data_IF_052931102487
#
_entry.id   IF_052931102487
#
_cell.length_a   1.000
_cell.length_b   1.000
_cell.length_c   1.000
_cell.angle_alpha   90.00
_cell.angle_beta   90.00
_cell.angle_gamma   90.00
#
_symmetry.space_group_name_H-M   'P 1'
#
loop_
_entity.id
_entity.type
_entity.pdbx_description
1 polymer ?
#
# COMPACT_ATOMS: atom_id res chain seq x y z
N UNK A 1 8.71 -31.14 -16.79
CA UNK A 1 9.55 -29.94 -16.07
C UNK A 1 11.04 -29.56 -16.58
N UNK A 2 11.28 -28.42 -17.14
CA UNK A 2 12.55 -28.01 -17.95
C UNK A 2 12.73 -27.05 -18.17
N UNK A 3 13.77 -25.81 -17.58
CA UNK A 3 14.01 -24.55 -18.53
C UNK A 3 13.64 -23.06 -17.72
N UNK A 4 12.70 -23.40 -16.76
CA UNK A 4 12.75 -22.30 -16.03
C UNK A 4 13.23 -22.10 -14.71
N UNK A 5 14.27 -21.08 -14.38
CA UNK A 5 15.12 -20.38 -13.07
C UNK A 5 14.15 -20.28 -12.58
N UNK A 6 12.88 -20.35 -12.22
CA UNK A 6 11.84 -20.65 -10.85
C UNK A 6 11.47 -21.51 -10.86
N UNK A 7 10.58 -22.66 -9.67
CA UNK A 7 9.26 -23.37 -10.12
C UNK A 7 8.55 -22.85 -9.51
N UNK A 8 7.29 -23.13 -9.70
CA UNK A 8 5.85 -22.93 -9.33
C UNK A 8 5.48 -23.52 -8.35
N UNK A 9 5.61 -23.15 -6.90
CA UNK A 9 5.01 -23.90 -5.70
C UNK A 9 3.66 -24.79 -5.79
N UNK A 10 3.96 -25.87 -5.42
CA UNK A 10 2.68 -26.68 -5.67
C UNK A 10 1.19 -26.31 -4.96
N UNK A 11 1.59 -25.30 -4.01
CA UNK A 11 0.38 -24.67 -2.96
C UNK A 11 -0.03 -23.33 -4.25
N UNK A 12 0.41 -22.99 -5.09
CA UNK A 12 0.21 -21.93 -5.86
C UNK A 12 -1.45 -22.34 -6.29
N UNK A 13 -2.19 -21.27 -5.82
CA UNK A 13 -3.89 -21.39 -6.37
C UNK A 13 -4.11 -21.38 -7.49
N UNK A 14 -2.91 -21.01 -8.72
CA UNK A 14 -2.89 -21.49 -9.98
C UNK A 14 -2.38 -22.35 -10.46
N UNK A 15 -1.44 -23.17 -9.98
CA UNK A 15 -0.65 -24.06 -10.56
C UNK A 15 -1.38 -24.95 -10.73
N UNK A 16 -1.00 -25.33 -12.26
CA UNK A 16 -1.60 -26.16 -13.49
C UNK A 16 -2.99 -26.15 -13.64
N UNK A 17 -3.76 -24.81 -13.24
CA UNK A 17 -4.79 -24.13 -13.98
C UNK A 17 -4.91 -24.33 -15.24
N UNK A 18 -5.90 -24.38 -16.10
CA UNK A 18 -6.27 -24.78 -17.61
C UNK A 18 -5.36 -23.41 -18.29
N UNK A 19 -4.76 -23.44 -18.66
CA UNK A 19 -3.77 -22.29 -19.98
C UNK A 19 -4.66 -21.00 -20.39
N UNK A 20 -6.43 -21.64 -20.31
CA UNK A 20 -7.30 -20.38 -20.50
C UNK A 20 -8.02 -19.57 -19.16
N UNK A 21 -7.36 -19.92 -18.26
CA UNK A 21 -7.82 -19.33 -16.79
C UNK A 21 -6.63 -18.39 -15.96
N UNK A 22 -5.46 -18.95 -16.15
CA UNK A 22 -4.38 -18.29 -15.23
C UNK A 22 -2.99 -18.40 -15.93
N UNK A 23 -2.14 -17.83 -15.96
CA UNK A 23 -0.69 -18.15 -15.21
C UNK A 23 -0.48 -18.84 -14.42
N UNK A 24 0.76 -19.76 -14.12
CA UNK A 24 0.53 -20.72 -13.03
C UNK A 24 1.37 -19.61 -11.82
N UNK A 25 1.96 -18.70 -12.50
CA UNK A 25 2.96 -17.74 -11.72
C UNK A 25 2.18 -16.65 -10.67
N UNK A 26 0.86 -16.34 -11.48
CA UNK A 26 -0.15 -15.32 -11.03
C UNK A 26 -0.35 -15.91 -9.15
N UNK A 27 -0.49 -15.15 -8.56
CA UNK A 27 -0.78 -15.02 -6.81
C UNK A 27 -2.23 -14.60 -6.47
N UNK A 28 -2.00 -13.33 -6.72
CA UNK A 28 -3.08 -12.33 -6.74
C UNK A 28 -3.16 -11.73 -7.80
N UNK A 29 -4.98 -11.11 -8.31
CA UNK A 29 -5.09 -10.57 -9.40
C UNK A 29 -6.06 -9.57 -9.32
N UNK A 30 -6.40 -8.51 -10.54
CA UNK A 30 -6.81 -7.70 -9.85
C UNK A 30 -7.07 -6.67 -9.46
N UNK A 31 -5.39 -6.22 -9.25
CA UNK A 31 -4.92 -5.00 -9.31
C UNK A 31 -5.28 -3.99 -10.65
N UNK A 32 -4.66 -2.94 -10.18
CA UNK A 32 -4.57 -1.87 -11.55
C UNK A 32 -3.10 -1.68 -11.70
N UNK A 33 -2.34 -0.80 -10.79
CA UNK A 33 -0.75 0.04 -10.79
C UNK A 33 -0.66 -0.38 -9.29
N UNK A 34 -0.27 -1.29 -8.79
CA UNK A 34 0.43 -1.75 -7.43
C UNK A 34 1.96 -1.22 -7.51
N UNK A 35 2.02 0.20 -7.14
CA UNK A 35 3.13 1.19 -7.33
C UNK A 35 4.11 0.49 -6.33
N UNK A 36 3.58 -0.08 -5.06
CA UNK A 36 4.76 0.02 -3.77
C UNK A 36 3.61 -1.20 -3.01
N UNK A 37 4.54 -2.39 -2.07
CA UNK A 37 3.76 -3.48 -1.17
C UNK A 37 5.09 -3.25 -0.65
N UNK A 38 4.60 -4.37 0.89
CA UNK A 38 5.70 -4.38 2.01
C UNK A 38 5.00 -5.29 2.58
N UNK A 39 5.79 -6.55 3.16
CA UNK A 39 5.53 -7.42 4.30
C UNK A 39 5.96 -6.72 5.49
N UNK A 40 4.89 -7.31 6.28
CA UNK A 40 5.08 -6.53 7.64
C UNK A 40 5.64 -7.27 8.54
N UNK A 41 6.74 -6.92 8.65
CA UNK A 41 8.53 -7.76 8.83
C UNK A 41 8.10 -8.90 10.49
N UNK A 42 7.21 -8.58 11.39
CA UNK A 42 6.78 -9.48 12.19
C UNK A 42 5.45 -10.18 12.09
N UNK A 43 4.77 -10.31 11.00
CA UNK A 43 3.04 -10.61 11.03
C UNK A 43 3.34 -11.09 9.74
N UNK A 44 4.49 -10.90 9.04
CA UNK A 44 4.77 -11.02 6.90
C UNK A 44 3.27 -11.04 6.28
N UNK A 45 2.20 -9.84 6.97
CA UNK A 45 0.94 -9.46 6.10
C UNK A 45 1.64 -8.57 5.22
N UNK A 46 0.60 -8.58 4.26
CA UNK A 46 0.89 -8.38 3.08
C UNK A 46 0.19 -6.70 2.83
N UNK A 47 0.32 -5.81 2.72
CA UNK A 47 0.01 -4.57 2.76
C UNK A 47 0.65 -3.61 1.17
N UNK A 48 -0.34 -3.36 -0.09
CA UNK A 48 -0.40 -3.04 -1.59
C UNK A 48 -1.30 -1.37 -1.58
N UNK A 49 0.00 -0.39 -2.03
CA UNK A 49 -0.86 0.82 -2.40
C UNK A 49 -1.30 0.10 -3.75
N UNK A 50 -1.86 0.18 -3.74
CA UNK A 50 -2.81 0.51 -5.46
C UNK A 50 -3.22 1.96 -6.20
N UNK A 51 -2.65 2.27 -7.37
CA UNK A 51 -3.25 3.66 -7.70
C UNK A 51 -4.03 3.35 -8.83
N UNK A 52 -5.33 4.39 -8.14
CA UNK A 52 -6.55 4.21 -8.76
C UNK A 52 -6.48 4.51 -10.19
N UNK A 53 -7.50 4.80 -11.13
CA UNK A 53 -7.56 5.43 -12.45
C UNK A 53 -7.70 6.93 -12.32
N UNK A 54 -9.02 7.34 -11.77
CA UNK A 54 -9.45 8.47 -11.77
C UNK A 54 -10.16 8.99 -10.60
N UNK A 55 -10.57 7.83 -9.38
CA UNK A 55 -11.42 8.53 -8.57
C UNK A 55 -11.12 7.97 -7.72
N UNK A 56 -10.63 6.73 -7.04
CA UNK A 56 -10.37 6.32 -5.53
C UNK A 56 -8.95 5.82 -6.04
N UNK A 57 -7.81 6.30 -4.64
CA UNK A 57 -6.40 5.50 -4.35
C UNK A 57 -7.04 4.79 -3.07
N UNK A 58 -6.23 3.19 -3.34
CA UNK A 58 -6.48 2.67 -2.23
C UNK A 58 -5.20 2.01 -1.72
N UNK A 59 -5.21 0.99 -0.54
CA UNK A 59 -4.47 0.21 0.40
C UNK A 59 -5.52 -0.86 0.16
N UNK A 60 -4.54 -2.01 -0.13
CA UNK A 60 -5.01 -3.20 -0.04
C UNK A 60 -4.37 -4.30 1.57
N UNK A 61 -5.16 -4.77 2.18
CA UNK A 61 -4.39 -5.50 3.16
C UNK A 61 -4.92 -7.32 3.11
N UNK A 62 -4.03 -8.25 3.30
CA UNK A 62 -3.95 -9.46 3.05
C UNK A 62 -3.11 -9.95 4.17
N UNK A 63 -3.90 -10.57 5.12
CA UNK A 63 -2.62 -11.52 6.19
C UNK A 63 -1.87 -12.31 5.96
N UNK A 64 -0.99 -12.59 6.35
CA UNK A 64 0.14 -14.28 6.30
C UNK A 64 -0.63 -15.40 6.32
N UNK A 65 -2.06 -15.40 6.71
CA UNK A 65 -2.54 -16.65 6.74
C UNK A 65 -3.47 -16.78 5.25
N UNK A 66 -3.65 -15.86 4.27
CA UNK A 66 -4.02 -16.00 3.01
C UNK A 66 -3.40 -16.76 1.74
N UNK A 67 -3.97 -17.29 1.62
CA UNK A 67 -3.50 -18.75 0.64
C UNK A 67 -3.57 -18.07 -0.90
N UNK A 68 -3.59 -17.16 -1.38
CA UNK A 68 -3.17 -16.92 -2.66
C UNK A 68 -5.20 -16.48 -3.37
N UNK A 69 -4.57 -16.15 -4.20
CA UNK A 69 -6.28 -16.86 -5.39
C UNK A 69 -7.12 -15.59 -5.41
N UNK A 70 -7.08 -14.83 -4.42
CA UNK A 70 -7.74 -13.14 -4.12
C UNK A 70 -7.74 -12.38 -5.73
N UNK A 71 -9.12 -11.70 -5.98
CA UNK A 71 -9.67 -10.16 -6.96
C UNK A 71 -9.28 -9.14 -6.34
N UNK A 72 -8.88 -8.28 -6.32
CA UNK A 72 -8.87 -7.09 -5.50
C UNK A 72 -9.55 -6.17 -6.19
N UNK A 73 -10.58 -6.84 -7.59
CA UNK A 73 -11.25 -5.55 -7.79
C UNK A 73 -11.11 -4.99 -9.27
N UNK A 74 -9.86 -4.67 -9.30
CA UNK A 74 -9.55 -3.78 -10.65
C UNK A 74 -10.23 -5.06 -11.84
N UNK A 75 -10.69 -4.65 -12.87
CA UNK A 75 -11.23 -3.00 -13.51
C UNK A 75 -12.62 -2.90 -13.35
N UNK A 76 -13.39 -3.74 -12.21
CA UNK A 76 -14.88 -3.48 -11.95
C UNK A 76 -15.05 -2.51 -10.56
N UNK A 77 -13.65 -2.89 -9.94
CA UNK A 77 -14.09 -1.75 -8.40
C UNK A 77 -13.09 -0.93 -8.76
N UNK A 78 -13.22 0.05 -8.65
CA UNK A 78 -11.82 1.19 -7.76
C UNK A 78 -12.04 1.82 -6.33
N UNK A 79 -11.51 1.60 -5.76
CA UNK A 79 -12.08 1.49 -4.07
C UNK A 79 -12.95 0.67 -3.53
N UNK A 80 -13.60 0.68 -2.69
CA UNK A 80 -15.40 0.15 -2.45
C UNK A 80 -16.55 0.17 -3.24
N UNK A 81 -15.81 1.22 -4.80
CA UNK A 81 -16.77 1.27 -5.75
C UNK A 81 -16.32 0.64 -7.55
N UNK A 82 -17.88 0.79 -7.71
CA UNK A 82 -17.77 0.45 -9.61
C UNK A 82 -16.94 1.72 -9.75
N UNK A 83 -15.89 1.08 -10.98
CA UNK A 83 -14.96 2.19 -11.72
C UNK A 83 -15.76 3.10 -12.28
N UNK A 84 -15.36 4.58 -11.80
CA UNK A 84 -15.89 5.65 -12.67
C UNK A 84 -17.23 5.70 -11.79
N UNK A 85 -17.41 5.48 -10.55
CA UNK A 85 -18.26 5.82 -9.62
C UNK A 85 -17.73 6.47 -8.17
N UNK A 86 -19.02 7.59 -7.80
CA UNK A 86 -18.56 8.52 -6.29
C UNK A 86 -19.49 7.48 -5.37
N UNK A 87 -20.61 6.78 -5.69
CA UNK A 87 -21.27 6.50 -5.06
C UNK A 87 -22.14 5.04 -4.83
N UNK A 88 -20.95 4.57 -6.08
CA UNK A 88 -22.10 2.80 -6.42
C UNK A 88 -21.42 2.31 -6.14
N UNK A 89 -21.55 1.71 -4.82
CA UNK A 89 -20.75 0.36 -4.06
C UNK A 89 -20.25 -0.84 -5.01
N UNK A 90 -18.98 -1.38 -4.77
CA UNK A 90 -18.64 -2.29 -5.77
C UNK A 90 -19.15 -3.46 -4.53
N UNK A 91 -20.02 -4.23 -5.58
CA UNK A 91 -20.43 -5.90 -5.19
C UNK A 91 -20.06 -6.75 -5.80
N UNK A 92 -18.59 -6.64 -6.56
CA UNK A 92 -18.01 -7.74 -6.98
C UNK A 92 -17.63 -9.01 -6.15
N UNK A 93 -18.19 -10.09 -6.23
CA UNK A 93 -18.09 -11.31 -5.56
C UNK A 93 -16.75 -12.14 -5.11
N UNK A 94 -16.56 -12.09 -4.22
CA UNK A 94 -15.52 -12.65 -3.73
C UNK A 94 -14.27 -12.07 -3.77
N UNK A 95 -14.23 -10.72 -4.09
CA UNK A 95 -13.61 -10.08 -4.19
C UNK A 95 -13.07 -9.48 -3.09
N UNK A 96 -11.44 -8.93 -2.57
CA UNK A 96 -10.67 -8.18 -1.31
C UNK A 96 -11.43 -7.00 -1.27
N UNK A 97 -12.02 -6.20 -0.41
CA UNK A 97 -11.95 -4.81 -0.59
C UNK A 97 -10.73 -3.85 -0.09
N UNK A 98 -10.60 -3.00 -0.26
CA UNK A 98 -9.41 -2.17 0.28
C UNK A 98 -9.55 -1.94 1.77
N UNK A 99 -8.85 -1.92 2.67
CA UNK A 99 -8.72 -1.26 3.95
C UNK A 99 -8.47 0.47 4.21
N UNK A 100 -7.92 0.99 2.95
CA UNK A 100 -8.05 2.37 2.97
C UNK A 100 -8.77 2.64 1.60
N UNK A 101 -9.43 3.86 1.49
CA UNK A 101 -9.79 4.36 0.55
C UNK A 101 -9.37 6.19 0.10
N UNK A 102 -9.38 7.05 -0.67
CA UNK A 102 -9.80 8.00 -0.58
C UNK A 102 -9.49 9.08 -2.23
N UNK A 103 -10.08 9.77 -1.90
CA UNK A 103 -10.59 10.67 -3.37
C UNK A 103 -9.44 10.95 -4.15
N UNK A 104 -8.96 10.94 -5.24
CA UNK A 104 -8.26 11.47 -6.12
C UNK A 104 -8.50 12.51 -6.21
N UNK A 105 -7.04 13.60 -5.84
CA UNK A 105 -7.67 15.14 -6.34
C UNK A 105 -7.68 15.52 -7.55
N UNK A 106 -7.76 14.80 -8.72
CA UNK A 106 -8.20 15.22 -9.94
C UNK A 106 -9.44 15.04 -10.32
N UNK A 107 -10.60 14.19 -8.79
CA UNK A 107 -11.67 13.82 -9.55
C UNK A 107 -12.90 15.26 -8.99
N UNK A 108 -14.11 14.29 -9.55
CA UNK A 108 -15.31 14.78 -9.12
C UNK A 108 -16.01 14.77 -7.73
N UNK A 109 -15.50 13.32 -7.03
CA UNK A 109 -15.91 12.71 -5.91
C UNK A 109 -15.70 13.53 -4.49
N UNK A 110 -16.78 14.04 -4.10
CA UNK A 110 -17.35 15.15 -3.34
C UNK A 110 -17.53 14.41 -1.31
N UNK A 111 -17.61 13.33 -1.66
CA UNK A 111 -18.26 12.14 -0.64
C UNK A 111 -17.16 11.80 0.17
N UNK A 112 -15.68 11.55 0.28
CA UNK A 112 -14.97 11.14 1.00
C UNK A 112 -14.57 12.40 2.59
N UNK A 113 -14.87 11.32 3.70
CA UNK A 113 -14.28 12.23 4.83
C UNK A 113 -13.48 12.22 4.99
N UNK A 114 -12.24 11.63 4.04
CA UNK A 114 -10.35 10.85 4.36
C UNK A 114 -9.68 12.40 3.48
N UNK A 115 -8.63 12.50 3.55
CA UNK A 115 -8.16 13.07 3.39
C UNK A 115 -7.70 13.25 2.09
N UNK A 116 -8.15 13.77 0.82
CA UNK A 116 -7.90 13.89 -0.54
C UNK A 116 -6.44 13.15 -0.96
N UNK A 117 -6.20 12.51 -2.01
CA UNK A 117 -4.49 12.96 -2.54
C UNK A 117 -4.25 12.42 -4.09
N UNK A 118 -3.41 12.42 -4.35
CA UNK A 118 -2.89 12.29 -5.95
C UNK A 118 -2.96 10.91 -6.62
N UNK A 119 -2.10 10.53 -5.38
CA UNK A 119 -1.44 9.56 -6.53
C UNK A 119 -0.73 7.90 -5.03
N UNK A 120 -1.54 7.44 -4.55
CA UNK A 120 -1.26 6.39 -3.38
C UNK A 120 0.19 5.64 -4.15
N UNK A 121 1.23 6.26 -3.52
CA UNK A 121 2.53 5.71 -3.44
C UNK A 121 2.75 3.89 -2.83
N UNK A 122 2.23 3.76 -1.59
CA UNK A 122 2.17 2.90 -0.54
C UNK A 122 2.73 3.18 0.39
N UNK A 123 3.66 2.20 1.32
CA UNK A 123 4.23 2.28 2.70
C UNK A 123 4.90 1.14 3.14
N UNK A 124 5.09 1.20 4.67
CA UNK A 124 5.24 0.48 5.58
C UNK A 124 4.79 0.30 6.81
N UNK A 125 4.20 -0.56 7.70
CA UNK A 125 4.33 -0.61 8.76
C UNK A 125 5.08 -0.53 9.87
N UNK A 126 5.15 -0.05 10.79
CA UNK A 126 6.47 0.53 11.87
C UNK A 126 6.42 -0.01 12.28
N UNK A 127 7.77 -0.77 12.43
CA UNK A 127 8.83 -2.08 13.21
C UNK A 127 9.82 -1.95 14.07
N UNK A 128 10.07 -0.38 13.58
CA UNK A 128 11.15 0.11 14.40
C UNK A 128 11.58 0.22 15.51
N UNK A 129 12.91 1.45 16.32
CA UNK A 129 13.11 1.48 17.86
C UNK A 129 12.05 2.39 18.34
N UNK A 130 11.26 2.95 17.43
CA UNK A 130 10.42 4.11 18.56
C UNK A 130 9.15 3.13 18.40
N UNK A 131 8.97 3.15 19.90
CA UNK A 131 8.07 2.29 20.95
C UNK A 131 6.25 3.06 20.60
N UNK A 132 6.23 4.13 20.63
CA UNK A 132 4.86 5.01 20.48
C UNK A 132 4.85 4.78 19.18
N UNK A 133 5.63 4.51 18.00
CA UNK A 133 5.10 4.10 16.46
C UNK A 133 4.94 2.55 15.78
N UNK A 134 4.76 1.50 16.92
CA UNK A 134 4.58 0.53 16.98
C UNK A 134 3.14 0.21 16.05
N UNK A 135 3.28 -0.73 14.96
CA UNK A 135 2.56 -1.26 13.93
C UNK A 135 1.73 0.12 13.06
N UNK A 136 1.89 1.39 13.04
CA UNK A 136 1.37 2.27 12.45
C UNK A 136 2.21 2.17 11.09
N UNK A 137 0.98 2.01 10.07
CA UNK A 137 1.23 1.70 8.98
C UNK A 137 1.79 3.75 7.94
N UNK A 138 2.57 3.81 7.83
CA UNK A 138 3.21 5.12 7.27
C UNK A 138 3.25 4.92 5.57
N UNK A 139 2.19 5.72 4.71
CA UNK A 139 2.08 5.64 3.49
C UNK A 139 2.64 6.62 2.70
N UNK A 140 2.91 6.83 1.36
CA UNK A 140 2.83 8.11 0.34
C UNK A 140 1.95 8.23 -0.19
N UNK A 141 1.81 9.86 -0.49
CA UNK A 141 0.96 9.63 -1.46
C UNK A 141 2.14 11.06 -2.78
N UNK A 142 1.88 10.79 -3.68
CA UNK A 142 2.88 11.49 -4.82
C UNK A 142 1.95 12.68 -5.25
N UNK A 143 1.42 13.72 -4.02
CA UNK A 143 0.22 14.82 -4.14
C UNK A 143 0.44 15.75 -3.27
N UNK A 144 0.51 16.70 -3.07
CA UNK A 144 0.55 18.14 -2.32
C UNK A 144 0.86 17.35 -0.77
N UNK A 145 0.48 16.28 -0.11
CA UNK A 145 0.22 16.18 1.16
C UNK A 145 1.54 15.22 2.00
N UNK A 146 1.50 14.79 0.63
CA UNK A 146 3.56 14.09 1.04
C UNK A 146 3.28 12.56 2.03
N UNK A 147 3.13 13.15 3.47
CA UNK A 147 3.23 11.47 4.01
C UNK A 147 1.85 11.49 4.97
N UNK A 148 1.32 10.38 5.06
CA UNK A 148 -0.16 9.81 6.04
C UNK A 148 0.64 8.60 6.57
N UNK A 149 -0.21 8.43 7.69
CA UNK A 149 -0.52 7.08 8.65
C UNK A 149 -2.15 6.89 9.00
N UNK A 150 -2.36 5.25 9.08
CA UNK A 150 -3.54 4.67 9.33
C UNK A 150 -3.03 3.47 10.31
N UNK A 151 -3.83 3.21 11.39
CA UNK A 151 -3.93 2.87 12.52
C UNK A 151 -4.58 1.53 12.38
N UNK A 152 -4.08 0.27 12.42
CA UNK A 152 -4.79 -1.08 12.72
C UNK A 152 -5.73 -1.38 13.80
N UNK A 153 -6.65 -1.35 13.71
CA UNK A 153 -7.44 -1.59 14.96
C UNK A 153 -7.99 -3.24 15.09
N UNK A 154 -7.22 -3.88 14.59
CA UNK A 154 -7.65 -5.41 14.81
C UNK A 154 -8.97 -5.75 13.15
N UNK A 155 -8.54 -6.99 13.03
CA UNK A 155 -9.50 -7.32 12.13
C UNK A 155 -9.79 -7.06 11.09
N UNK A 156 -8.84 -6.10 10.44
CA UNK A 156 -8.86 -5.71 9.21
C UNK A 156 -9.13 -4.23 8.93
N UNK A 157 -9.54 -4.03 10.26
CA UNK A 157 -10.16 -2.57 10.76
C UNK A 157 -9.31 -1.51 11.06
N UNK A 158 -9.07 -0.89 9.83
CA UNK A 158 -7.88 0.45 9.67
C UNK A 158 -8.32 1.52 9.94
N UNK A 159 -8.48 2.54 10.47
CA UNK A 159 -8.68 3.79 10.72
C UNK A 159 -7.73 4.92 9.90
N UNK A 160 -7.72 5.06 8.46
CA UNK A 160 -6.93 5.76 7.89
C UNK A 160 -7.15 7.45 8.58
N UNK A 161 -6.63 8.69 7.72
CA UNK A 161 -6.45 10.04 8.42
C UNK A 161 -7.28 10.33 8.01
N UNK A 162 -8.23 11.40 9.01
CA UNK A 162 -9.46 12.01 8.24
C UNK A 162 -8.51 13.17 7.49
N UNK A 163 -9.34 14.15 6.91
CA UNK A 163 -9.38 15.41 6.55
C UNK A 163 -8.83 16.60 7.62
N UNK A 164 -7.17 16.70 7.11
CA UNK A 164 -6.73 17.30 8.21
C UNK A 164 -5.78 16.75 9.17
N UNK A 165 -6.07 15.46 8.75
CA UNK A 165 -5.09 14.77 10.03
C UNK A 165 -3.87 13.66 9.07
N UNK A 166 -3.48 14.65 7.94
CA UNK A 166 -1.86 14.23 7.82
C UNK A 166 -0.93 14.68 8.16
N UNK A 167 0.07 14.16 8.41
CA UNK A 167 1.59 13.95 8.99
C UNK A 167 1.98 15.54 8.04
N UNK A 168 1.41 16.44 7.83
CA UNK A 168 2.12 17.68 7.33
C UNK A 168 2.84 18.60 8.15
N UNK A 169 4.57 17.35 7.63
CA UNK A 169 5.82 18.00 9.05
C UNK A 169 5.75 19.56 8.12
N UNK A 170 5.54 20.68 8.82
CA UNK A 170 6.15 21.91 8.43
C UNK A 170 7.57 21.74 7.82
N UNK A 171 7.74 22.02 6.20
CA UNK A 171 8.91 21.62 5.79
C UNK A 171 9.44 20.52 4.70
N UNK A 172 8.25 19.62 5.16
CA UNK A 172 8.23 18.12 3.90
C UNK A 172 7.96 18.63 2.61
N UNK A 173 8.79 18.38 1.72
CA UNK A 173 8.40 18.98 -0.16
C UNK A 173 7.30 17.85 0.02
N UNK A 174 6.30 18.42 -0.85
CA UNK A 174 4.95 18.02 -0.78
C UNK A 174 4.88 16.67 -1.90
N UNK A 175 5.38 15.18 -1.76
CA UNK A 175 5.81 14.49 -3.06
C UNK A 175 6.81 13.39 -2.12
N UNK A 176 6.13 12.19 -1.48
CA UNK A 176 6.42 11.17 -0.72
C UNK A 176 6.38 10.19 -2.35
N UNK A 177 7.80 9.95 -2.83
CA UNK A 177 7.26 8.89 -3.93
C UNK A 177 8.13 7.54 -3.48
N UNK A 178 8.32 7.49 -2.64
CA UNK A 178 9.42 5.67 -2.00
C UNK A 178 9.86 5.61 -0.28
N UNK A 179 9.68 4.69 -0.33
CA UNK A 179 10.02 4.60 1.22
C UNK A 179 11.24 3.15 0.90
N UNK A 180 11.68 3.02 2.28
CA UNK A 180 12.89 1.59 3.32
C UNK A 180 12.54 1.38 4.06
N UNK A 181 12.83 0.48 4.62
CA UNK A 181 12.93 -0.30 5.62
C UNK A 181 14.65 -0.81 6.13
N UNK A 182 15.44 -0.59 7.07
CA UNK A 182 16.22 -1.09 7.64
C UNK A 182 16.44 -2.56 8.31
N UNK A 183 17.35 -3.10 8.96
CA UNK A 183 17.27 -4.09 9.37
C UNK A 183 16.71 -4.43 11.18
N UNK A 184 16.95 -2.83 11.42
CA UNK A 184 16.81 -2.29 12.80
C UNK A 184 14.93 -2.10 12.86
N UNK A 185 14.55 -2.16 11.69
CA UNK A 185 13.23 -2.00 11.74
C UNK A 185 12.62 -0.79 11.09
N UNK A 186 13.50 0.33 11.15
CA UNK A 186 13.39 1.95 11.26
C UNK A 186 12.97 2.05 9.45
N UNK A 187 12.14 2.77 9.76
CA UNK A 187 11.05 2.80 8.64
C UNK A 187 11.82 4.51 7.24
N UNK A 188 12.50 4.47 6.56
CA UNK A 188 12.83 6.35 5.62
C UNK A 188 11.68 6.14 4.30
N UNK A 189 11.58 7.28 4.42
CA UNK A 189 10.81 7.85 2.82
C UNK A 189 11.42 9.29 2.34
N UNK A 190 11.55 9.20 1.04
CA UNK A 190 12.00 9.96 0.05
C UNK A 190 10.56 11.11 0.02
N UNK A 191 11.11 12.24 -0.05
CA UNK A 191 10.20 13.46 0.04
C UNK A 191 11.08 14.61 -1.18
N UNK A 192 11.15 14.60 -2.03
CA UNK A 192 11.90 15.30 -3.18
C UNK A 192 13.17 14.30 -2.99
N UNK A 193 14.36 15.23 -3.08
CA UNK A 193 15.44 14.62 -3.29
C UNK A 193 15.99 14.34 -1.92
N UNK A 194 15.49 14.22 -0.52
CA UNK A 194 15.84 13.88 0.52
C UNK A 194 15.33 12.98 1.65
N UNK A 195 16.21 12.30 1.95
CA UNK A 195 15.64 10.80 2.86
C UNK A 195 15.49 11.65 4.34
N UNK A 196 14.12 11.10 4.38
CA UNK A 196 13.91 10.92 5.72
C UNK A 196 14.11 9.91 6.81
N UNK A 197 13.70 10.10 7.79
CA UNK A 197 13.63 8.63 9.25
C UNK A 197 12.10 9.40 9.82
N UNK A 198 11.63 8.04 9.50
CA UNK A 198 10.17 8.21 10.12
C UNK A 198 10.40 8.45 12.18
N UNK A 199 10.12 9.41 12.60
CA UNK A 199 10.20 9.60 14.49
C UNK A 199 11.77 10.09 14.21
N UNK A 200 12.59 10.62 13.42
CA UNK A 200 13.45 11.43 13.43
C UNK A 200 13.52 12.33 12.86
N UNK A 201 15.10 13.33 13.21
CA UNK A 201 15.30 14.49 12.52
C UNK A 201 15.67 13.95 10.61
N UNK A 202 15.59 14.66 9.78
CA UNK A 202 16.34 14.38 8.53
C UNK A 202 17.68 13.78 8.22
N UNK A 203 18.21 13.07 7.53
CA UNK A 203 19.54 12.19 7.43
C UNK A 203 20.50 13.16 6.34
N UNK A 204 20.92 13.85 7.21
CA UNK A 204 22.60 14.03 6.01
C UNK A 204 23.38 13.28 6.34
N UNK A 205 23.73 12.50 5.46
CA UNK A 205 24.47 11.32 4.59
C UNK A 205 24.23 10.13 4.29
N UNK A 206 25.04 8.98 3.96
CA UNK A 206 24.45 7.98 3.51
C UNK A 206 24.01 6.81 4.61
N UNK A 207 23.09 6.81 4.47
CA UNK A 207 22.23 5.80 5.05
C UNK A 207 23.00 4.26 4.65
N UNK A 208 23.22 3.61 5.58
CA UNK A 208 23.93 2.62 5.08
C UNK A 208 26.09 2.38 5.20
N UNK A 209 26.06 4.09 5.61
CA UNK A 209 27.57 3.74 5.00
C UNK A 209 28.73 2.62 5.63
N UNK A 210 27.94 2.00 7.15
CA UNK A 210 29.52 1.09 7.33
C UNK A 210 28.68 -0.22 7.27
N UNK A 211 27.81 -0.38 6.29
CA UNK A 211 27.39 -1.98 5.52
C UNK A 211 25.32 -2.00 5.65
N UNK A 212 25.47 -3.19 4.60
CA UNK A 212 23.93 -3.69 5.62
C UNK A 212 24.74 -5.08 6.45
N UNK A 213 23.91 -4.88 7.70
CA UNK A 213 24.63 -6.50 8.15
C UNK A 213 23.26 -7.45 8.34
#
# INVERSE_FOLDING_TARGET
DGAANYAIPASNPFAGADAQLACDEVWHYGLRNPWRWSFDRQTNDLIIGDVGQDQWEEVDFLPASNTGGNNLGWRLCEGTHVRNSCTVSCALASSILPIIEYNNTNNFCTSSTTTPGASVTGGYRYRGPDAALQGVYFYGDAGAIGLRYAIDNGGGNWTPPQTGTSIVTAGLPGITVAFGEDEGGAVYFLSGNTLWRIGGAPISGLVFANGFE
#
